data_IF_856614297659
#
_entry.id   IF_856614297659
#
_cell.length_a   1.000
_cell.length_b   1.000
_cell.length_c   1.000
_cell.angle_alpha   90.00
_cell.angle_beta   90.00
_cell.angle_gamma   90.00
#
_symmetry.space_group_name_H-M   'P 1'
#
loop_
_entity.id
_entity.type
_entity.pdbx_description
1 polymer ?
#
# COMPACT_ATOMS: atom_id res chain seq x y z
N UNK A 1 48.56 -6.20 17.85
CA UNK A 1 48.87 -6.30 16.24
C UNK A 1 48.22 -6.62 15.77
N UNK A 2 47.54 -5.72 14.79
CA UNK A 2 45.86 -6.01 14.33
C UNK A 2 46.69 -6.84 12.08
N UNK A 3 45.51 -7.51 12.69
CA UNK A 3 46.21 -8.71 11.45
C UNK A 3 45.01 -8.13 10.01
N UNK A 4 45.55 -8.24 8.68
CA UNK A 4 44.69 -7.41 7.30
C UNK A 4 44.17 -8.76 7.31
N UNK A 5 42.92 -7.87 6.99
CA UNK A 5 41.55 -8.65 6.73
C UNK A 5 41.50 -9.18 5.21
N UNK A 6 42.60 -8.75 4.84
CA UNK A 6 42.72 -9.88 3.46
C UNK A 6 43.64 -10.49 2.94
N UNK A 7 44.94 -10.44 3.59
CA UNK A 7 46.52 -11.70 3.08
C UNK A 7 46.71 -12.15 4.75
N UNK A 8 45.34 -11.75 5.30
CA UNK A 8 45.66 -12.35 7.38
C UNK A 8 47.40 -12.12 8.15
N UNK A 9 48.38 -11.01 7.21
CA UNK A 9 49.62 -10.56 7.86
C UNK A 9 49.64 -9.60 8.71
N UNK A 10 50.49 -9.20 9.68
CA UNK A 10 50.70 -8.25 10.41
C UNK A 10 50.42 -6.89 9.62
N UNK A 11 49.17 -5.53 9.97
CA UNK A 11 49.23 -4.93 9.83
C UNK A 11 49.46 -3.52 10.35
N UNK A 12 50.30 -3.65 10.85
CA UNK A 12 50.56 -2.74 12.60
C UNK A 12 49.48 -2.22 13.49
N UNK A 13 49.74 -1.44 14.31
CA UNK A 13 49.02 -1.33 15.59
C UNK A 13 48.10 -0.67 15.56
N UNK A 14 47.68 -0.12 14.08
CA UNK A 14 46.32 0.89 14.17
C UNK A 14 46.01 0.59 13.20
N UNK A 15 45.79 -0.31 12.28
CA UNK A 15 45.35 -0.51 11.03
C UNK A 15 44.81 -2.00 11.11
N UNK A 16 43.55 -2.93 10.31
CA UNK A 16 43.39 -3.52 10.18
C UNK A 16 43.42 -3.92 8.63
N UNK A 17 44.00 -3.52 7.65
CA UNK A 17 44.18 -3.45 6.49
C UNK A 17 45.53 -3.04 5.90
N UNK A 18 46.34 -3.47 4.60
CA UNK A 18 47.39 -3.05 4.63
C UNK A 18 46.65 -1.65 2.99
N UNK A 19 47.16 -0.61 2.80
CA UNK A 19 46.51 0.25 1.30
C UNK A 19 46.88 -0.67 0.22
N UNK A 20 47.39 -1.41 0.10
CA UNK A 20 48.16 -2.07 -1.32
C UNK A 20 46.89 -3.50 -1.42
N UNK A 21 46.23 -3.99 -0.11
CA UNK A 21 45.83 -4.95 -0.28
C UNK A 21 44.34 -5.15 -0.41
N UNK A 22 43.71 -2.91 -0.13
CA UNK A 22 42.92 -2.50 0.17
C UNK A 22 42.56 -2.39 -1.94
N UNK A 23 43.56 -1.67 -2.30
CA UNK A 23 43.51 -1.29 -3.29
C UNK A 23 43.26 -2.47 -4.44
N UNK A 24 44.29 -3.75 -4.30
CA UNK A 24 43.84 -4.93 -5.27
C UNK A 24 42.89 -5.33 -5.01
N UNK A 25 42.12 -5.28 -3.60
CA UNK A 25 40.59 -5.63 -3.29
C UNK A 25 39.76 -5.11 -4.16
N UNK A 26 39.73 -3.56 -3.88
CA UNK A 26 38.80 -2.55 -4.92
C UNK A 26 39.07 -3.21 -6.30
N UNK A 27 40.53 -3.36 -7.16
CA UNK A 27 40.54 -3.19 -8.55
C UNK A 27 39.49 -4.55 -8.46
N UNK A 28 40.20 -5.68 -7.93
CA UNK A 28 39.07 -6.75 -8.06
C UNK A 28 37.76 -7.02 -8.10
N UNK A 29 36.95 -6.05 -7.13
CA UNK A 29 35.67 -5.77 -7.41
C UNK A 29 34.80 -5.15 -8.72
N UNK A 30 35.94 -3.89 -8.99
CA UNK A 30 35.37 -3.40 -10.60
C UNK A 30 35.80 -4.38 -11.23
N UNK A 31 36.72 -4.95 -11.88
CA UNK A 31 36.72 -6.16 -12.73
C UNK A 31 35.62 -7.11 -12.34
N UNK A 32 35.22 -7.87 -11.51
CA UNK A 32 34.26 -8.92 -11.74
C UNK A 32 32.57 -8.02 -12.04
N UNK A 33 32.68 -6.52 -11.14
CA UNK A 33 31.33 -5.89 -11.75
C UNK A 33 31.13 -5.62 -13.17
N UNK A 34 32.67 -5.45 -13.58
CA UNK A 34 32.72 -4.96 -15.20
C UNK A 34 31.97 -6.22 -15.95
N UNK A 35 32.82 -7.22 -15.29
CA UNK A 35 32.26 -8.58 -16.08
C UNK A 35 30.87 -9.33 -15.93
N UNK A 36 30.57 -9.28 -15.38
CA UNK A 36 28.72 -9.46 -15.00
C UNK A 36 27.89 -8.37 -15.52
N UNK A 37 28.35 -7.01 -15.57
CA UNK A 37 27.48 -6.10 -16.38
C UNK A 37 27.46 -6.50 -17.77
N UNK A 38 29.31 -6.97 -18.17
CA UNK A 38 28.92 -6.91 -19.59
C UNK A 38 28.00 -8.45 -19.79
N UNK A 39 28.37 -9.63 -19.05
CA UNK A 39 27.18 -10.62 -19.31
C UNK A 39 25.86 -10.08 -19.62
N UNK A 40 25.35 -9.34 -18.77
CA UNK A 40 23.88 -9.05 -18.95
C UNK A 40 23.61 -8.20 -20.01
N UNK A 41 23.91 -7.35 -20.57
CA UNK A 41 24.35 -7.30 -21.51
C UNK A 41 24.72 -8.00 -22.65
N UNK A 42 25.18 -8.72 -22.91
CA UNK A 42 25.11 -9.77 -24.06
C UNK A 42 26.49 -9.68 -24.46
N UNK A 43 27.44 -9.62 -24.02
CA UNK A 43 28.84 -8.97 -24.49
C UNK A 43 29.73 -10.05 -24.55
N UNK A 44 29.31 -10.95 -23.14
CA UNK A 44 30.47 -11.69 -22.42
C UNK A 44 30.05 -12.74 -22.25
N UNK A 45 30.20 -13.75 -22.80
CA UNK A 45 29.62 -15.28 -22.32
C UNK A 45 29.98 -15.74 -20.95
N UNK A 46 29.35 -16.72 -20.24
CA UNK A 46 29.20 -16.78 -18.65
C UNK A 46 30.50 -17.70 -18.31
N UNK A 47 31.09 -18.39 -19.47
CA UNK A 47 32.15 -18.97 -19.34
C UNK A 47 33.54 -17.89 -18.55
N UNK A 48 33.58 -16.71 -19.31
CA UNK A 48 33.99 -15.74 -18.85
C UNK A 48 34.28 -15.49 -17.77
N UNK A 49 32.66 -14.94 -17.30
CA UNK A 49 32.50 -14.87 -16.02
C UNK A 49 33.11 -15.51 -14.85
N UNK A 50 32.64 -16.81 -15.04
CA UNK A 50 33.31 -17.73 -14.52
C UNK A 50 35.16 -17.83 -14.07
N UNK A 51 35.77 -18.01 -15.07
CA UNK A 51 37.32 -17.14 -15.36
C UNK A 51 37.62 -16.14 -14.33
N UNK A 52 36.77 -15.33 -14.44
CA UNK A 52 37.06 -13.93 -13.88
C UNK A 52 36.77 -13.96 -12.76
N UNK A 53 35.41 -14.34 -12.24
CA UNK A 53 35.50 -14.84 -10.83
C UNK A 53 36.32 -15.58 -10.12
N UNK A 54 37.21 -16.52 -10.41
CA UNK A 54 37.69 -17.35 -10.34
C UNK A 54 39.30 -16.95 -10.03
N UNK A 55 39.40 -15.61 -10.92
CA UNK A 55 41.06 -15.04 -11.09
C UNK A 55 41.07 -13.83 -10.02
N UNK A 56 39.88 -13.72 -10.18
CA UNK A 56 40.25 -12.16 -8.40
C UNK A 56 39.64 -12.75 -7.32
N UNK A 57 38.95 -13.86 -6.75
CA UNK A 57 39.11 -14.74 -5.94
C UNK A 57 40.88 -15.25 -5.54
N UNK A 58 41.42 -15.58 -6.38
CA UNK A 58 43.00 -15.80 -5.72
C UNK A 58 43.95 -15.16 -5.77
N UNK A 59 43.48 -13.64 -7.00
CA UNK A 59 44.43 -12.78 -6.84
C UNK A 59 44.61 -11.15 -6.41
N UNK A 60 42.90 -10.80 -5.73
CA UNK A 60 42.33 -9.91 -5.85
C UNK A 60 41.77 -10.02 -4.35
N UNK A 61 41.82 -11.20 -3.59
CA UNK A 61 41.10 -11.19 -2.12
C UNK A 61 39.49 -11.11 -2.60
N UNK A 62 38.97 -11.45 -2.89
CA UNK A 62 37.24 -11.48 -3.22
C UNK A 62 36.44 -12.77 -2.79
N UNK A 63 36.05 -12.84 -1.61
CA UNK A 63 35.26 -13.03 -0.62
C UNK A 63 34.37 -14.22 -1.57
N UNK A 64 33.43 -15.35 -1.03
CA UNK A 64 32.05 -15.25 -1.60
C UNK A 64 31.20 -14.41 -1.35
N UNK A 65 31.40 -13.75 -0.50
CA UNK A 65 30.12 -12.81 0.40
C UNK A 65 30.40 -11.33 -0.67
N UNK A 66 31.96 -10.94 -1.01
CA UNK A 66 31.89 -9.95 -2.37
C UNK A 66 31.19 -10.24 -3.77
N UNK A 67 31.41 -11.81 -4.18
CA UNK A 67 30.90 -12.26 -5.58
C UNK A 67 29.46 -12.44 -5.28
N UNK A 68 28.64 -12.73 -4.13
CA UNK A 68 27.51 -12.27 -3.79
C UNK A 68 27.07 -10.66 -3.99
N UNK A 69 27.48 -10.04 -3.31
CA UNK A 69 27.21 -8.71 -3.52
C UNK A 69 27.05 -7.88 -4.53
N UNK A 70 28.41 -8.00 -4.89
CA UNK A 70 28.42 -7.59 -6.84
C UNK A 70 27.49 -7.65 -7.35
N UNK A 71 27.27 -9.86 -7.48
CA UNK A 71 26.17 -10.01 -8.26
C UNK A 71 24.70 -9.48 -7.95
N UNK A 72 24.41 -9.41 -6.45
CA UNK A 72 23.45 -8.62 -6.23
C UNK A 72 22.68 -6.88 -7.05
N UNK A 73 24.12 -6.58 -6.45
CA UNK A 73 24.50 -5.66 -7.40
C UNK A 73 24.23 -5.37 -8.89
N UNK A 74 24.51 -6.15 -9.00
CA UNK A 74 24.69 -5.94 -11.18
C UNK A 74 23.39 -6.43 -11.55
N UNK A 75 22.50 -7.66 -10.55
CA UNK A 75 21.14 -7.53 -10.83
C UNK A 75 19.72 -6.81 -10.79
N UNK A 76 20.42 -6.16 -9.44
CA UNK A 76 19.63 -4.66 -9.56
C UNK A 76 19.96 -3.80 -10.67
N UNK A 77 21.22 -3.44 -11.14
CA UNK A 77 21.30 -2.81 -12.01
C UNK A 77 20.84 -2.95 -13.36
N UNK A 78 20.77 -4.16 -13.79
CA UNK A 78 20.33 -5.01 -15.03
C UNK A 78 18.94 -5.04 -14.95
N UNK A 79 18.09 -4.99 -13.66
CA UNK A 79 16.66 -5.41 -13.19
C UNK A 79 15.63 -3.80 -13.70
N UNK A 80 16.75 -2.83 -13.78
CA UNK A 80 16.58 -1.12 -14.03
C UNK A 80 16.49 -1.21 -15.65
N UNK A 81 17.57 -1.65 -16.13
CA UNK A 81 17.55 -1.83 -17.39
C UNK A 81 16.65 -2.58 -18.62
N UNK A 82 16.34 -3.43 -18.17
CA UNK A 82 14.97 -4.30 -18.55
C UNK A 82 14.09 -3.54 -18.59
N UNK A 83 13.06 -3.31 -20.09
CA UNK A 83 11.90 -2.96 -20.63
C UNK A 83 11.03 -3.70 -20.76
N UNK A 84 10.06 -3.54 -20.76
CA UNK A 84 9.07 -4.21 -21.55
C UNK A 84 8.97 -4.56 -22.96
N UNK A 85 8.35 -5.55 -23.74
CA UNK A 85 8.37 -6.71 -23.02
C UNK A 85 9.57 -8.06 -22.79
N UNK A 86 9.21 -9.05 -21.71
CA UNK A 86 10.10 -9.36 -21.26
C UNK A 86 10.16 -10.26 -22.18
N UNK A 87 11.58 -11.05 -23.00
CA UNK A 87 11.37 -12.54 -23.64
C UNK A 87 11.99 -13.21 -22.68
N UNK A 88 11.63 -14.76 -22.94
CA UNK A 88 12.20 -15.97 -22.19
C UNK A 88 13.86 -16.04 -21.93
N UNK A 89 14.40 -15.40 -22.87
CA UNK A 89 16.39 -15.17 -22.99
C UNK A 89 16.64 -14.22 -21.35
N UNK A 90 15.59 -13.63 -20.95
CA UNK A 90 15.65 -12.62 -19.55
C UNK A 90 15.76 -13.86 -18.61
N UNK A 91 14.87 -14.78 -18.65
CA UNK A 91 14.89 -15.96 -17.73
C UNK A 91 15.92 -17.05 -17.95
N UNK A 92 15.98 -17.51 -19.02
CA UNK A 92 17.52 -18.30 -19.13
C UNK A 92 18.90 -17.44 -18.93
N UNK A 93 18.85 -16.54 -18.75
CA UNK A 93 20.19 -15.42 -18.81
C UNK A 93 20.38 -15.62 -17.41
N UNK A 94 19.38 -15.13 -16.63
CA UNK A 94 19.60 -15.35 -15.19
C UNK A 94 19.42 -16.61 -14.75
N UNK A 95 18.71 -18.02 -15.17
CA UNK A 95 18.98 -18.98 -14.06
C UNK A 95 20.49 -19.56 -14.59
N UNK A 96 20.83 -19.02 -16.03
CA UNK A 96 22.57 -19.62 -16.13
C UNK A 96 23.65 -18.81 -15.46
N UNK A 97 23.15 -17.66 -15.26
CA UNK A 97 24.08 -17.03 -14.50
C UNK A 97 24.05 -17.48 -12.57
N UNK A 98 22.73 -17.41 -11.89
CA UNK A 98 22.61 -18.02 -10.83
C UNK A 98 23.18 -19.83 -10.85
N UNK A 99 22.74 -20.65 -11.71
CA UNK A 99 23.58 -22.11 -11.44
C UNK A 99 25.40 -21.59 -11.86
N UNK A 100 25.82 -20.96 -12.69
CA UNK A 100 27.26 -20.92 -12.84
C UNK A 100 28.17 -20.18 -11.68
N UNK A 101 27.58 -18.66 -11.23
CA UNK A 101 28.22 -17.83 -10.37
C UNK A 101 29.24 -18.17 -9.50
N UNK A 102 29.13 -19.51 -8.95
CA UNK A 102 29.31 -19.83 -8.00
C UNK A 102 29.31 -19.49 -6.44
N UNK A 103 28.06 -19.19 -6.32
CA UNK A 103 27.40 -18.37 -4.86
C UNK A 103 25.81 -19.45 -4.72
N UNK A 104 25.80 -19.34 -3.82
CA UNK A 104 24.35 -19.69 -3.49
C UNK A 104 23.21 -18.69 -3.85
N UNK A 105 21.80 -19.26 -4.26
CA UNK A 105 20.35 -18.08 -4.46
C UNK A 105 20.59 -17.67 -3.29
N UNK A 106 20.71 -17.91 -1.75
CA UNK A 106 20.08 -16.73 -1.22
C UNK A 106 21.06 -16.12 -0.61
N UNK A 107 22.49 -16.47 -0.94
CA UNK A 107 23.53 -15.13 -0.47
C UNK A 107 23.48 -13.95 -2.05
N UNK A 108 23.32 -14.48 -3.14
CA UNK A 108 22.85 -13.51 -4.05
C UNK A 108 21.30 -13.02 -3.88
N UNK A 109 20.70 -13.00 -3.27
CA UNK A 109 19.16 -12.89 -2.96
C UNK A 109 18.96 -11.81 -1.33
N UNK A 110 20.26 -11.84 -0.47
CA UNK A 110 20.77 -11.50 0.55
C UNK A 110 20.20 -9.64 0.77
N UNK A 111 20.27 -8.96 -0.34
CA UNK A 111 19.43 -7.68 -0.28
C UNK A 111 18.10 -7.74 -1.53
N UNK A 112 17.73 -9.12 -1.65
CA UNK A 112 16.78 -9.08 -2.50
C UNK A 112 16.36 -8.80 -3.64
N UNK A 113 18.03 -8.38 -4.41
CA UNK A 113 17.97 -8.39 -6.15
C UNK A 113 17.30 -9.23 -6.74
N UNK A 114 17.34 -10.40 -6.43
CA UNK A 114 16.13 -11.34 -7.18
C UNK A 114 14.98 -11.80 -7.49
N UNK A 115 14.21 -11.31 -5.67
CA UNK A 115 13.14 -11.11 -5.61
C UNK A 115 12.21 -9.87 -6.13
N UNK A 116 13.14 -8.56 -6.53
CA UNK A 116 13.06 -7.11 -7.12
C UNK A 116 12.82 -7.71 -8.65
N UNK A 117 13.93 -8.16 -8.94
CA UNK A 117 13.82 -8.89 -10.37
C UNK A 117 12.49 -9.87 -10.69
N UNK A 118 12.19 -10.54 -9.84
CA UNK A 118 10.64 -11.76 -10.25
C UNK A 118 9.70 -11.02 -10.22
N UNK A 119 9.26 -10.07 -9.39
CA UNK A 119 8.31 -8.85 -8.88
C UNK A 119 7.94 -7.80 -10.27
N UNK A 120 9.18 -7.31 -10.62
CA UNK A 120 9.40 -6.61 -12.26
C UNK A 120 8.58 -7.88 -13.20
N UNK A 121 9.00 -8.69 -13.24
CA UNK A 121 8.92 -9.80 -14.38
C UNK A 121 7.41 -10.12 -14.25
N UNK A 122 6.82 -10.65 -13.09
CA UNK A 122 5.39 -10.59 -12.68
C UNK A 122 4.46 -9.52 -13.35
N UNK A 123 5.08 -8.15 -12.87
CA UNK A 123 4.15 -7.29 -13.05
C UNK A 123 3.92 -7.00 -14.65
N UNK A 124 5.34 -7.35 -15.21
CA UNK A 124 5.07 -6.59 -16.67
C UNK A 124 3.81 -7.56 -17.03
N UNK A 125 4.09 -8.99 -16.93
CA UNK A 125 3.02 -10.37 -16.92
C UNK A 125 1.71 -10.01 -16.98
N UNK A 126 1.38 -9.28 -16.08
CA UNK A 126 -0.01 -8.90 -15.29
C UNK A 126 -0.38 -7.79 -16.14
N UNK A 127 0.45 -7.01 -16.39
CA UNK A 127 0.10 -5.63 -17.09
C UNK A 127 -0.37 -6.23 -18.90
N UNK A 128 0.29 -6.82 -19.12
CA UNK A 128 -0.23 -7.14 -20.59
C UNK A 128 -1.85 -7.89 -20.75
N UNK A 129 -2.17 -8.86 -19.62
CA UNK A 129 -3.74 -8.76 -19.18
C UNK A 129 -4.38 -7.62 -19.13
N UNK A 130 -4.40 -6.42 -18.42
CA UNK A 130 -5.01 -5.42 -18.38
C UNK A 130 -4.84 -4.38 -19.23
N UNK A 131 -3.91 -4.50 -20.39
CA UNK A 131 -3.97 -3.76 -21.44
C UNK A 131 -4.60 -4.57 -22.73
N UNK A 132 -5.26 -5.97 -22.51
CA UNK A 132 -5.85 -6.58 -23.08
C UNK A 132 -5.33 -7.94 -24.20
N UNK A 133 -3.63 -7.49 -24.40
CA UNK A 133 -2.90 -8.36 -25.15
C UNK A 133 -2.76 -9.51 -25.20
N UNK A 134 -3.10 -9.90 -23.53
CA UNK A 134 -2.95 -11.51 -23.32
C UNK A 134 -4.12 -12.20 -22.32
N UNK A 135 -4.47 -13.25 -22.33
CA UNK A 135 -5.66 -13.84 -21.37
C UNK A 135 -4.90 -13.94 -19.86
N UNK A 136 -5.33 -13.32 -18.47
CA UNK A 136 -5.34 -14.07 -17.44
C UNK A 136 -4.01 -15.37 -17.11
N UNK A 137 -5.01 -16.14 -17.25
CA UNK A 137 -4.47 -17.29 -17.08
C UNK A 137 -3.21 -17.57 -18.13
N UNK A 138 -3.19 -17.17 -19.04
CA UNK A 138 -1.95 -17.47 -19.89
C UNK A 138 -0.64 -16.40 -19.03
N UNK A 139 -0.50 -15.63 -18.82
CA UNK A 139 -0.01 -14.54 -17.50
C UNK A 139 0.27 -14.94 -16.23
N UNK A 140 -0.67 -15.87 -16.08
CA UNK A 140 -0.57 -16.48 -14.79
C UNK A 140 0.62 -18.32 -15.04
N UNK A 141 0.76 -18.50 -16.15
CA UNK A 141 1.23 -19.48 -16.56
C UNK A 141 3.24 -19.20 -16.65
N UNK A 142 2.85 -18.02 -17.24
CA UNK A 142 4.43 -17.29 -17.17
C UNK A 142 4.72 -17.34 -15.89
N UNK A 143 4.38 -16.26 -14.85
CA UNK A 143 4.76 -15.69 -13.84
C UNK A 143 4.95 -17.15 -13.15
N UNK A 144 3.87 -18.37 -12.97
CA UNK A 144 4.26 -19.30 -12.20
C UNK A 144 5.74 -19.87 -12.86
N UNK A 145 5.94 -19.94 -14.02
CA UNK A 145 7.45 -20.76 -14.94
C UNK A 145 8.68 -19.46 -14.02
N UNK A 146 8.35 -18.35 -14.32
CA UNK A 146 9.30 -17.74 -13.71
C UNK A 146 9.70 -18.01 -12.09
N UNK A 147 8.60 -17.93 -11.24
CA UNK A 147 8.88 -18.32 -10.15
C UNK A 147 9.06 -19.50 -9.66
N UNK A 148 9.40 -20.59 -10.48
CA UNK A 148 10.06 -21.64 -10.58
C UNK A 148 11.66 -21.65 -10.54
N UNK A 149 12.22 -20.81 -10.93
CA UNK A 149 13.52 -20.17 -11.37
C UNK A 149 14.20 -19.04 -9.86
N UNK A 150 13.15 -17.82 -9.79
CA UNK A 150 13.25 -17.04 -8.95
C UNK A 150 12.25 -16.99 -7.68
N UNK A 151 11.82 -18.36 -6.76
CA UNK A 151 11.17 -18.13 -6.05
C UNK A 151 10.78 -16.91 -5.17
N UNK A 152 9.61 -16.44 -5.03
CA UNK A 152 8.84 -15.76 -3.67
C UNK A 152 8.74 -15.88 -2.97
N UNK A 153 8.55 -15.31 -1.22
CA UNK A 153 7.65 -15.53 -0.04
C UNK A 153 6.01 -15.41 -1.19
N UNK A 154 5.43 -16.06 -0.36
CA UNK A 154 3.37 -15.91 -0.53
C UNK A 154 3.41 -14.19 -0.50
N UNK A 155 4.12 -13.64 0.28
CA UNK A 155 3.83 -12.17 0.70
C UNK A 155 4.48 -10.78 -0.20
N UNK A 156 5.86 -11.72 -0.86
CA UNK A 156 6.14 -10.86 -1.94
C UNK A 156 5.41 -11.29 -3.35
N UNK A 157 4.73 -11.97 -3.54
CA UNK A 157 4.00 -11.89 -4.45
C UNK A 157 2.91 -11.38 -4.41
N UNK A 158 2.14 -10.92 -3.79
CA UNK A 158 1.21 -10.92 -3.03
C UNK A 158 1.43 -9.47 -3.17
N UNK A 159 2.30 -8.48 -2.78
CA UNK A 159 2.83 -7.45 -2.85
C UNK A 159 2.78 -7.07 -4.61
N UNK A 160 3.68 -8.08 -5.49
CA UNK A 160 3.67 -7.52 -7.06
C UNK A 160 2.53 -7.81 -7.78
N UNK A 161 1.35 -8.23 -7.24
CA UNK A 161 0.09 -8.50 -7.69
C UNK A 161 -0.63 -7.33 -7.30
N UNK A 162 -0.73 -6.57 -6.26
CA UNK A 162 -1.25 -5.50 -5.93
C UNK A 162 -1.03 -4.06 -6.28
N UNK A 163 0.70 -4.23 -5.97
CA UNK A 163 1.47 -3.13 -7.60
C UNK A 163 0.95 -2.87 -8.41
N UNK A 164 0.46 -3.96 -9.11
CA UNK A 164 0.10 -4.06 -10.69
C UNK A 164 -1.18 -3.68 -10.41
N UNK A 165 -2.15 -4.19 -9.84
CA UNK A 165 -3.70 -3.88 -9.46
C UNK A 165 -3.43 -2.60 -9.39
N UNK A 166 -2.82 -1.57 -8.53
CA UNK A 166 -2.86 -0.29 -8.22
C UNK A 166 -2.55 0.67 -9.39
N UNK A 167 -1.21 0.11 -10.25
CA UNK A 167 -1.12 0.63 -11.74
C UNK A 167 -2.78 0.48 -12.44
N UNK A 168 -2.72 -0.91 -12.40
CA UNK A 168 -4.10 -0.13 -13.86
C UNK A 168 -5.62 0.30 -13.09
N UNK A 169 -5.69 0.38 -11.50
CA UNK A 169 -6.34 1.42 -10.79
C UNK A 169 -6.01 2.89 -11.54
N UNK A 170 -4.84 3.08 -10.88
CA UNK A 170 -4.27 4.61 -11.86
C UNK A 170 -4.86 4.82 -13.42
N UNK A 171 -4.89 3.75 -13.99
CA UNK A 171 -5.38 3.83 -15.94
C UNK A 171 -6.81 4.10 -16.02
N UNK A 172 -7.38 3.28 -14.76
CA UNK A 172 -8.86 2.98 -15.22
C UNK A 172 -9.80 4.00 -14.51
N UNK A 173 -9.06 4.36 -13.50
CA UNK A 173 -10.36 5.90 -12.65
C UNK A 173 -9.74 7.26 -12.82
N UNK A 174 -9.11 7.38 -14.20
CA UNK A 174 -8.46 8.68 -14.74
C UNK A 174 -9.83 9.77 -14.98
N UNK A 175 -10.66 8.89 -15.35
CA UNK A 175 -12.25 9.72 -15.74
C UNK A 175 -13.11 9.45 -14.68
N UNK A 176 -12.30 9.26 -12.98
CA UNK A 176 -13.33 8.93 -11.93
C UNK A 176 -14.07 8.02 -11.60
N UNK A 177 -14.33 6.88 -12.94
CA UNK A 177 -15.35 6.24 -12.96
C UNK A 177 -14.88 4.66 -13.79
N UNK A 178 -14.94 3.54 -13.07
CA UNK A 178 -14.79 2.13 -14.38
C UNK A 178 -15.32 1.62 -15.31
N UNK A 179 -14.91 1.52 -16.50
CA UNK A 179 -16.22 0.92 -17.23
C UNK A 179 -16.42 -0.90 -17.05
N UNK A 180 -17.42 -1.15 -17.50
CA UNK A 180 -18.56 -1.98 -17.62
C UNK A 180 -16.99 -3.24 -17.45
N UNK A 181 -16.44 -3.06 -18.78
CA UNK A 181 -14.89 -3.89 -19.17
C UNK A 181 -13.89 -4.32 -18.42
N UNK A 182 -13.13 -2.92 -17.84
CA UNK A 182 -12.13 -2.79 -16.54
C UNK A 182 -12.78 -2.86 -15.29
N UNK A 183 -14.19 -3.15 -15.05
CA UNK A 183 -14.68 -4.04 -14.22
C UNK A 183 -14.66 -5.28 -13.97
N UNK A 184 -15.18 -5.61 -15.14
CA UNK A 184 -14.68 -7.29 -15.22
C UNK A 184 -13.43 -7.76 -15.16
N UNK A 185 -12.65 -7.07 -15.55
CA UNK A 185 -11.10 -7.57 -15.86
C UNK A 185 -10.95 -7.24 -14.12
N UNK A 186 -10.83 -5.77 -13.14
CA UNK A 186 -10.42 -6.05 -12.19
C UNK A 186 -11.02 -7.57 -11.33
N UNK A 187 -12.42 -7.68 -11.18
CA UNK A 187 -12.81 -9.29 -10.88
C UNK A 187 -12.41 -10.47 -11.30
N UNK A 188 -12.11 -10.50 -12.60
CA UNK A 188 -11.67 -11.70 -12.81
C UNK A 188 -10.15 -12.01 -12.25
N UNK A 189 -9.42 -10.81 -12.08
CA UNK A 189 -8.04 -10.95 -11.27
C UNK A 189 -8.09 -10.96 -10.06
N UNK A 190 -8.85 -10.37 -9.18
CA UNK A 190 -9.28 -10.56 -8.04
C UNK A 190 -9.54 -11.49 -7.57
N UNK A 191 -10.69 -12.09 -8.07
CA UNK A 191 -11.07 -13.27 -7.77
C UNK A 191 -10.03 -14.82 -8.27
N UNK A 192 -9.55 -14.62 -9.40
CA UNK A 192 -8.25 -15.67 -9.51
C UNK A 192 -7.03 -15.39 -8.94
N UNK A 193 -6.95 -14.47 -8.43
CA UNK A 193 -5.99 -14.29 -7.14
C UNK A 193 -5.67 -14.23 -5.70
N UNK A 194 -6.89 -14.73 -5.42
CA UNK A 194 -7.51 -14.80 -3.85
C UNK A 194 -7.00 -13.16 -3.39
N UNK A 195 -7.36 -11.87 -4.13
CA UNK A 195 -6.95 -10.62 -3.78
C UNK A 195 -8.50 -10.19 -3.54
N UNK A 196 -8.16 -8.76 -2.47
CA UNK A 196 -9.50 -7.82 -2.18
C UNK A 196 -9.34 -6.59 -2.45
N UNK A 197 -10.45 -6.02 -2.71
CA UNK A 197 -10.64 -4.75 -2.47
C UNK A 197 -10.91 -3.58 -1.54
N UNK A 198 -11.67 -4.53 -0.51
CA UNK A 198 -11.76 -4.48 0.98
C UNK A 198 -11.06 -4.82 1.89
N UNK A 199 -10.92 -4.33 3.10
CA UNK A 199 -10.21 -4.94 4.41
C UNK A 199 -9.01 -4.91 3.97
N UNK A 200 -8.71 -3.86 2.99
CA UNK A 200 -6.93 -3.33 2.36
C UNK A 200 -6.37 -3.66 4.06
N UNK A 201 -4.72 -3.93 3.68
CA UNK A 201 -3.99 -3.54 5.11
C UNK A 201 -3.71 -2.72 5.10
N UNK A 202 -2.72 -1.57 6.05
CA UNK A 202 -3.02 -0.32 6.29
C UNK A 202 -1.78 0.29 4.94
N UNK A 203 -1.21 -0.41 4.20
CA UNK A 203 0.16 0.12 3.36
C UNK A 203 -0.99 0.26 2.17
N UNK A 204 -2.01 -0.18 2.06
CA UNK A 204 -2.53 -0.11 0.68
C UNK A 204 -3.79 0.83 0.65
N UNK A 205 -4.11 1.29 2.07
CA UNK A 205 -5.50 2.53 2.42
C UNK A 205 -4.69 3.82 1.91
N UNK A 206 -5.49 4.51 1.31
CA UNK A 206 -5.16 5.47 0.28
C UNK A 206 -4.61 5.35 -0.53
N UNK A 207 -4.60 4.02 -1.68
CA UNK A 207 -4.30 3.95 -2.99
C UNK A 207 -5.25 3.81 -3.78
N UNK A 208 -4.89 4.21 -5.33
CA UNK A 208 -5.92 3.64 -6.39
C UNK A 208 -6.37 2.14 -5.85
N UNK A 209 -6.28 1.29 -5.15
CA UNK A 209 -6.87 -0.04 -4.91
C UNK A 209 -8.43 0.60 -4.04
N UNK A 210 -7.90 1.41 -3.28
CA UNK A 210 -8.91 1.36 -2.05
C UNK A 210 -10.12 2.69 -3.04
N UNK A 211 -9.95 3.42 -3.86
CA UNK A 211 -10.58 3.91 -4.88
C UNK A 211 -11.19 2.73 -5.79
N UNK A 212 -10.53 1.79 -6.40
CA UNK A 212 -11.45 1.10 -7.11
C UNK A 212 -12.30 0.18 -6.57
N UNK A 213 -11.91 -0.07 -5.32
CA UNK A 213 -12.90 -0.87 -4.36
C UNK A 213 -14.48 -0.02 -3.94
N UNK A 214 -14.23 1.01 -3.78
CA UNK A 214 -15.22 2.25 -3.82
C UNK A 214 -16.10 2.14 -4.90
N UNK A 215 -15.22 2.77 -6.17
CA UNK A 215 -15.94 2.81 -7.32
C UNK A 215 -16.33 1.71 -7.69
N UNK A 216 -16.11 0.40 -7.48
CA UNK A 216 -17.01 -0.81 -7.47
C UNK A 216 -18.45 -0.65 -6.59
N UNK A 217 -18.34 -0.63 -5.52
CA UNK A 217 -19.47 -0.55 -4.63
C UNK A 217 -20.55 0.42 -5.41
N UNK A 218 -20.05 2.08 -5.69
CA UNK A 218 -20.76 2.54 -6.05
C UNK A 218 -21.48 2.42 -7.14
N UNK A 219 -20.88 1.65 -8.30
CA UNK A 219 -21.38 1.14 -9.54
C UNK A 219 -22.46 0.03 -9.14
N UNK A 220 -22.18 -0.89 -8.54
CA UNK A 220 -23.29 -1.79 -8.05
C UNK A 220 -24.45 -1.35 -7.37
N UNK A 221 -24.03 -0.15 -6.63
CA UNK A 221 -25.65 0.65 -6.19
C UNK A 221 -26.48 1.23 -7.46
N UNK A 222 -25.49 1.95 -8.13
CA UNK A 222 -26.18 2.61 -9.26
C UNK A 222 -27.15 1.59 -10.18
N UNK A 223 -26.36 0.75 -10.34
CA UNK A 223 -27.11 -0.54 -11.02
C UNK A 223 -28.04 -1.33 -10.50
N UNK A 224 -28.84 -0.87 -9.21
CA UNK A 224 -29.61 -1.36 -8.36
C UNK A 224 -29.38 -2.63 -7.96
N UNK A 225 -27.86 -3.42 -7.63
CA UNK A 225 -27.25 -4.16 -7.54
C UNK A 225 -26.60 -4.28 -5.81
N UNK A 226 -26.63 -5.40 -5.30
CA UNK A 226 -26.04 -5.64 -4.16
C UNK A 226 -24.53 -5.67 -4.45
N UNK A 227 -24.02 -4.63 -3.22
CA UNK A 227 -22.52 -4.38 -4.32
C UNK A 227 -22.08 -6.40 -3.58
N UNK A 228 -20.96 -6.41 -4.62
CA UNK A 228 -20.75 -7.66 -4.67
C UNK A 228 -19.33 -8.03 -3.60
N UNK A 229 -18.92 -7.04 -2.90
CA UNK A 229 -17.83 -7.02 -1.74
C UNK A 229 -18.41 -6.63 -0.99
N UNK A 230 -18.64 -7.48 -0.22
CA UNK A 230 -19.55 -7.65 1.55
C UNK A 230 -18.29 -7.67 2.48
N UNK A 231 -18.17 -6.42 3.42
CA UNK A 231 -17.72 -6.16 4.75
C UNK A 231 -17.73 -7.23 5.25
N UNK A 232 -17.29 -7.99 5.81
CA UNK A 232 -17.18 -9.05 7.08
C UNK A 232 -17.27 -7.67 8.57
N UNK A 233 -17.91 -7.51 8.69
CA UNK A 233 -18.14 -6.40 9.97
C UNK A 233 -18.30 -6.84 11.55
N UNK A 234 -17.72 -6.62 12.33
CA UNK A 234 -17.69 -7.46 13.54
C UNK A 234 -19.15 -6.03 14.49
N UNK A 235 -20.04 -6.14 13.61
CA UNK A 235 -21.01 -5.73 14.06
C UNK A 235 -22.64 -6.71 13.94
N UNK A 236 -23.29 -5.96 14.41
CA UNK A 236 -24.93 -6.85 14.36
C UNK A 236 -25.99 -5.88 13.67
N UNK A 237 -26.35 -6.38 12.33
CA UNK A 237 -26.46 -5.95 11.54
C UNK A 237 -28.16 -6.68 11.37
N UNK A 238 -28.53 -5.52 10.96
CA UNK A 238 -30.65 -5.73 10.70
C UNK A 238 -30.70 -6.53 9.59
N UNK A 239 -32.26 -7.14 9.17
CA UNK A 239 -32.56 -8.36 8.34
C UNK A 239 -32.59 -7.47 7.17
N UNK A 240 -31.58 -7.77 5.90
CA UNK A 240 -31.41 -6.93 4.80
C UNK A 240 -30.41 -6.16 4.63
N UNK A 241 -29.34 -5.85 6.19
CA UNK A 241 -28.45 -4.77 5.99
C UNK A 241 -26.92 -5.87 5.32
N UNK A 242 -26.14 -4.54 4.81
CA UNK A 242 -25.11 -5.57 4.05
C UNK A 242 -23.88 -3.99 4.40
N UNK A 243 -23.00 -4.15 5.38
CA UNK A 243 -21.93 -3.55 5.42
C UNK A 243 -21.07 -3.25 3.69
N UNK A 244 -20.48 -2.18 3.38
CA UNK A 244 -20.01 -1.69 2.09
C UNK A 244 -18.97 -1.47 2.24
N UNK A 245 -18.13 -0.57 3.80
CA UNK A 245 -17.25 0.06 3.85
C UNK A 245 -16.95 -0.02 5.42
N UNK A 246 -15.78 0.33 5.68
CA UNK A 246 -15.34 0.86 6.66
C UNK A 246 -13.69 1.54 7.49
N UNK A 247 -14.30 3.06 7.83
CA UNK A 247 -12.92 3.97 8.20
C UNK A 247 -12.71 3.43 9.51
N UNK A 248 -11.00 3.26 9.67
CA UNK A 248 -10.82 2.99 11.35
C UNK A 248 -10.11 4.27 11.90
N UNK A 249 -10.02 4.15 12.63
CA UNK A 249 -9.14 5.25 13.59
C UNK A 249 -9.91 6.72 13.27
N UNK A 250 -11.68 6.61 13.27
CA UNK A 250 -12.58 7.84 13.20
C UNK A 250 -12.68 8.10 14.52
N UNK A 251 -12.45 9.63 14.92
CA UNK A 251 -12.70 10.16 15.77
C UNK A 251 -14.16 10.60 15.94
N UNK A 252 -14.95 10.75 16.53
CA UNK A 252 -16.34 10.71 17.40
C UNK A 252 -16.57 12.09 18.14
N UNK A 253 -16.98 13.05 17.83
CA UNK A 253 -17.75 14.79 18.51
C UNK A 253 -19.30 14.48 18.46
N UNK A 254 -19.49 14.48 19.77
CA UNK A 254 -20.97 14.82 19.83
C UNK A 254 -21.16 16.63 20.71
N UNK A 255 -22.49 17.28 20.06
CA UNK A 255 -22.97 18.31 20.87
C UNK A 255 -23.57 17.63 22.20
N UNK A 256 -22.65 18.57 22.87
CA UNK A 256 -23.31 19.01 24.28
C UNK A 256 -23.69 20.02 24.73
N UNK A 257 -24.73 19.93 25.66
CA UNK A 257 -25.20 21.40 26.01
C UNK A 257 -25.42 21.76 27.82
N UNK A 258 -24.24 22.53 27.76
CA UNK A 258 -24.43 22.63 29.25
C UNK A 258 -24.97 23.78 29.85
N UNK A 259 -25.72 23.58 30.78
CA UNK A 259 -26.38 24.99 31.54
C UNK A 259 -25.88 25.42 32.69
N UNK A 260 -25.39 26.45 32.50
CA UNK A 260 -24.90 27.13 33.72
C UNK A 260 -25.27 28.57 33.97
N UNK A 261 -25.68 28.42 35.72
CA UNK A 261 -26.49 30.00 35.89
C UNK A 261 -25.40 30.66 36.41
N UNK A 262 -25.18 31.77 35.81
CA UNK A 262 -24.78 32.62 35.39
C UNK A 262 -25.34 34.45 35.99
N UNK A 263 -25.13 34.29 37.45
CA UNK A 263 -25.01 35.27 38.36
C UNK A 263 -23.90 36.53 38.15
N UNK A 264 -24.11 37.19 37.73
CA UNK A 264 -22.99 38.93 37.18
C UNK A 264 -21.75 38.42 37.04
N UNK A 265 -21.42 38.81 35.88
CA UNK A 265 -20.04 39.31 34.73
C UNK A 265 -19.07 38.15 34.65
N UNK A 266 -18.68 38.33 33.12
CA UNK A 266 -18.15 37.13 32.37
C UNK A 266 -18.40 36.83 31.19
N UNK A 267 -17.95 36.99 30.34
CA UNK A 267 -18.20 37.05 28.95
C UNK A 267 -17.13 35.28 28.50
N UNK A 268 -17.09 34.76 28.23
CA UNK A 268 -16.13 33.58 27.66
C UNK A 268 -16.52 33.37 26.20
N UNK A 269 -15.24 33.54 25.43
CA UNK A 269 -14.89 33.31 24.08
C UNK A 269 -14.48 31.22 24.01
N UNK A 270 -14.71 30.69 23.45
CA UNK A 270 -14.37 29.40 23.17
C UNK A 270 -14.20 29.32 21.83
N UNK A 271 -12.81 28.92 21.62
CA UNK A 271 -12.32 28.32 20.17
C UNK A 271 -12.43 27.05 20.06
N UNK A 272 -13.50 26.35 19.08
CA UNK A 272 -13.85 25.27 19.01
C UNK A 272 -13.05 24.39 17.79
N UNK A 273 -12.32 25.31 16.91
CA UNK A 273 -12.42 24.31 15.65
C UNK A 273 -11.07 25.93 14.92
N UNK A 274 -9.66 25.76 14.64
CA UNK A 274 -9.08 26.61 13.81
C UNK A 274 -10.09 27.14 13.05
N UNK A 275 -10.25 28.29 13.28
CA UNK A 275 -11.24 29.28 12.27
C UNK A 275 -12.85 29.52 13.02
N UNK A 276 -13.05 28.82 13.90
CA UNK A 276 -14.78 29.17 14.51
C UNK A 276 -14.48 29.72 15.31
N UNK A 277 -15.20 31.25 15.77
CA UNK A 277 -15.43 32.07 17.42
C UNK A 277 -16.76 31.54 17.34
N UNK A 278 -17.42 31.48 18.68
CA UNK A 278 -18.93 32.09 19.10
C UNK A 278 -18.63 33.00 20.07
N UNK A 279 -19.61 34.13 20.03
CA UNK A 279 -19.94 35.09 21.19
C UNK A 279 -21.41 34.70 21.43
N UNK A 280 -21.13 34.72 23.10
CA UNK A 280 -22.70 34.84 23.52
C UNK A 280 -22.74 36.21 24.21
N UNK A 281 -23.60 36.94 23.98
CA UNK A 281 -23.62 38.45 25.00
C UNK A 281 -25.45 38.50 25.41
N UNK A 282 -26.00 38.60 26.72
CA UNK A 282 -26.82 38.93 27.11
C UNK A 282 -26.94 38.85 28.42
N UNK A 283 -27.67 39.92 29.45
CA UNK A 283 -27.94 40.09 30.71
C UNK A 283 -28.91 39.29 31.22
N UNK A 284 -29.17 39.60 32.91
CA UNK A 284 -29.63 39.08 33.67
C UNK A 284 -30.34 37.57 33.62
N UNK A 285 -29.89 37.02 34.77
CA UNK A 285 -30.27 35.87 35.79
C UNK A 285 -30.90 34.98 34.83
N UNK A 286 -30.86 34.40 33.67
CA UNK A 286 -31.17 33.65 33.10
C UNK A 286 -30.25 32.01 32.77
N UNK A 287 -30.78 30.82 32.69
CA UNK A 287 -29.87 29.69 32.44
C UNK A 287 -29.40 30.22 31.08
N UNK A 288 -27.91 30.47 31.02
CA UNK A 288 -27.27 30.35 29.74
C UNK A 288 -27.01 28.62 29.11
N UNK A 289 -27.64 28.74 27.87
CA UNK A 289 -27.24 27.35 27.70
C UNK A 289 -25.75 27.78 26.77
N UNK A 290 -24.44 26.84 26.78
CA UNK A 290 -23.54 26.75 26.12
C UNK A 290 -23.05 25.44 25.14
N UNK A 291 -23.47 25.76 24.02
CA UNK A 291 -23.05 24.07 23.67
C UNK A 291 -21.67 24.42 23.20
N UNK A 292 -21.02 22.88 23.08
CA UNK A 292 -19.45 22.19 22.91
C UNK A 292 -19.57 21.00 22.35
N UNK A 293 -18.97 20.84 21.52
CA UNK A 293 -18.68 19.33 21.09
C UNK A 293 -17.46 18.82 22.08
N UNK A 294 -17.97 17.57 22.49
CA UNK A 294 -16.90 16.49 23.55
C UNK A 294 -16.91 15.46 22.37
N UNK A 295 -15.38 15.08 22.52
CA UNK A 295 -15.18 13.99 22.04
C UNK A 295 -15.55 12.77 22.83
N UNK A 296 -16.01 11.63 22.00
CA UNK A 296 -16.47 10.48 22.06
C UNK A 296 -15.86 9.32 21.88
N UNK A 297 -14.29 9.60 21.80
CA UNK A 297 -13.46 8.66 21.43
C UNK A 297 -13.23 8.33 20.44
N UNK A 298 -12.35 7.32 19.60
CA UNK A 298 -11.67 6.73 18.62
C UNK A 298 -12.21 5.48 18.28
N UNK A 299 -12.85 5.68 17.07
CA UNK A 299 -13.29 4.11 16.93
C UNK A 299 -13.71 3.93 15.47
N UNK A 300 -14.41 2.58 14.60
CA UNK A 300 -14.33 2.19 13.35
C UNK A 300 -16.04 3.20 13.19
N UNK A 301 -15.79 3.54 11.58
CA UNK A 301 -17.30 3.99 11.22
C UNK A 301 -17.39 2.85 10.01
N UNK A 302 -18.86 2.24 10.04
CA UNK A 302 -19.11 1.74 8.83
C UNK A 302 -20.51 1.94 8.05
N UNK A 303 -20.41 2.01 6.82
CA UNK A 303 -21.21 2.19 6.07
C UNK A 303 -21.94 1.77 5.19
N UNK A 304 -22.90 1.22 5.49
CA UNK A 304 -24.26 0.09 5.09
C UNK A 304 -25.30 0.41 4.25
N UNK A 305 -25.69 -0.35 3.72
CA UNK A 305 -27.02 0.31 3.22
C UNK A 305 -27.97 0.66 3.86
N UNK A 306 -28.50 0.89 4.86
CA UNK A 306 -29.28 1.64 5.45
C UNK A 306 -28.50 2.58 7.10
N UNK A 307 -27.67 2.52 6.93
CA UNK A 307 -26.76 3.09 8.01
C UNK A 307 -25.35 4.11 8.09
N UNK A 308 -25.37 5.02 8.94
CA UNK A 308 -23.80 4.79 9.13
C UNK A 308 -23.58 4.31 10.56
N UNK A 309 -23.15 3.60 10.84
CA UNK A 309 -22.61 2.70 11.99
C UNK A 309 -21.39 3.46 12.51
N UNK A 310 -21.52 3.73 14.19
CA UNK A 310 -20.22 4.34 14.85
C UNK A 310 -19.97 3.30 15.54
N UNK A 311 -19.12 2.35 15.35
CA UNK A 311 -18.15 1.76 17.05
C UNK A 311 -16.54 2.34 17.75
N UNK A 312 -17.21 2.57 19.19
CA UNK A 312 -16.57 3.32 19.74
C UNK A 312 -16.30 2.68 20.84
N UNK A 313 -15.27 2.66 21.47
CA UNK A 313 -15.08 2.28 23.22
C UNK A 313 -16.05 3.33 24.21
N UNK A 314 -15.72 4.55 23.70
CA UNK A 314 -16.67 5.01 24.68
C UNK A 314 -18.27 5.13 24.69
N UNK A 315 -18.59 4.92 23.13
CA UNK A 315 -19.74 5.15 22.77
C UNK A 315 -19.86 4.41 21.01
N UNK A 316 -20.73 3.69 20.94
CA UNK A 316 -21.58 3.58 19.64
C UNK A 316 -22.98 4.22 18.93
N UNK A 317 -23.06 4.49 17.99
CA UNK A 317 -24.27 4.84 17.47
C UNK A 317 -24.48 4.85 16.07
N UNK A 318 -25.83 4.49 15.99
CA UNK A 318 -26.55 4.11 14.33
C UNK A 318 -27.34 5.09 14.01
N UNK A 319 -26.78 5.41 12.65
CA UNK A 319 -27.78 6.63 12.24
C UNK A 319 -28.12 6.60 10.85
N UNK A 320 -29.72 5.73 11.24
CA UNK A 320 -30.41 5.09 9.90
C UNK A 320 -30.34 6.81 8.83
N UNK A 321 -30.39 6.69 7.60
CA UNK A 321 -30.31 7.19 6.39
C UNK A 321 -31.35 8.27 6.36
N UNK A 322 -32.47 7.79 6.43
CA UNK A 322 -34.09 8.25 6.92
C UNK A 322 -34.10 9.27 7.85
N UNK A 323 -32.89 9.42 8.53
CA UNK A 323 -32.97 10.44 9.86
C UNK A 323 -31.79 11.41 9.15
N UNK A 324 -30.98 11.54 8.60
CA UNK A 324 -30.04 12.59 7.95
C UNK A 324 -30.92 13.35 7.09
N UNK A 325 -30.54 14.61 7.46
CA UNK A 325 -31.27 15.94 6.55
C UNK A 325 -30.20 16.66 6.03
N UNK A 326 -29.24 16.24 6.20
CA UNK A 326 -27.87 16.92 5.85
C UNK A 326 -26.60 16.10 6.21
N UNK A 327 -25.42 16.25 5.30
CA UNK A 327 -24.37 16.36 6.07
C UNK A 327 -23.39 17.43 5.22
N UNK A 328 -22.57 18.38 5.97
CA UNK A 328 -21.58 18.95 5.65
C UNK A 328 -20.11 18.79 6.08
N UNK A 329 -19.36 18.11 4.31
CA UNK A 329 -18.16 17.98 4.52
C UNK A 329 -17.35 18.55 5.24
N UNK A 330 -15.78 17.71 5.47
CA UNK A 330 -14.75 18.41 5.73
C UNK A 330 -13.58 18.29 4.95
N UNK A 331 -12.46 18.51 4.74
CA UNK A 331 -11.22 18.43 4.19
C UNK A 331 -10.51 16.45 5.14
N UNK A 332 -11.75 16.66 6.39
CA UNK A 332 -10.69 15.11 6.96
C UNK A 332 -12.09 14.38 7.92
N UNK A 333 -12.80 14.74 7.10
CA UNK A 333 -14.40 14.15 8.07
C UNK A 333 -15.86 14.66 7.57
N UNK A 334 -16.48 14.70 8.30
CA UNK A 334 -18.19 14.97 7.98
C UNK A 334 -19.20 15.28 9.21
N UNK A 335 -19.63 16.13 8.78
CA UNK A 335 -20.87 16.78 10.57
C UNK A 335 -22.17 16.19 9.67
N UNK A 336 -22.78 15.18 10.68
CA UNK A 336 -24.27 14.69 10.48
C UNK A 336 -24.88 15.17 11.24
N UNK A 337 -26.14 15.75 10.20
CA UNK A 337 -27.03 16.40 10.61
C UNK A 337 -28.32 15.72 10.59
N UNK A 338 -29.04 15.73 11.99
CA UNK A 338 -30.29 14.30 12.41
C UNK A 338 -32.00 15.73 12.12
N UNK A 339 -33.10 14.61 11.57
CA UNK A 339 -33.57 14.92 12.15
C UNK A 339 -34.30 14.94 13.36
N UNK A 340 -35.01 15.33 14.40
CA UNK A 340 -35.82 14.83 15.36
C UNK A 340 -35.39 16.48 16.47
N UNK A 341 -36.52 16.53 17.24
CA UNK A 341 -36.74 17.75 18.37
C UNK A 341 -35.23 17.25 19.15
N UNK A 342 -34.84 17.99 19.27
CA UNK A 342 -33.60 17.87 20.42
C UNK A 342 -32.23 17.00 20.10
N UNK A 343 -31.98 16.92 18.88
CA UNK A 343 -30.99 16.29 18.16
C UNK A 343 -30.00 17.04 17.87
N UNK A 344 -28.84 16.07 18.85
CA UNK A 344 -27.49 16.56 18.97
C UNK A 344 -26.37 16.54 17.69
N UNK A 345 -25.79 17.28 17.00
CA UNK A 345 -24.78 17.18 16.12
C UNK A 345 -23.70 16.20 16.44
N UNK A 346 -23.52 15.65 15.35
CA UNK A 346 -22.25 14.33 15.21
C UNK A 346 -21.36 14.89 14.14
N UNK A 347 -19.87 14.48 14.75
CA UNK A 347 -18.88 15.14 13.71
C UNK A 347 -17.79 14.22 14.13
N UNK A 348 -17.57 13.49 12.55
CA UNK A 348 -16.65 12.49 12.31
C UNK A 348 -15.48 13.12 11.72
N UNK A 349 -14.08 12.46 12.27
CA UNK A 349 -12.69 12.74 11.65
C UNK A 349 -12.10 11.94 11.56
N UNK A 350 -11.29 12.38 10.29
CA UNK A 350 -9.88 10.79 10.27
C UNK A 350 -10.28 10.26 8.84
N UNK A 351 -11.26 10.40 8.22
CA UNK A 351 -11.27 10.06 6.62
C UNK A 351 -11.66 10.74 5.70
N UNK A 352 -11.53 10.70 4.22
CA UNK A 352 -12.30 11.15 3.74
C UNK A 352 -13.57 10.54 3.28
N UNK A 353 -14.95 11.75 3.63
CA UNK A 353 -15.86 11.39 3.21
C UNK A 353 -16.56 11.64 2.09
N UNK A 354 -16.28 11.95 0.77
CA UNK A 354 -16.42 11.35 -0.64
C UNK A 354 -17.38 10.35 -0.39
N UNK A 355 -17.12 9.04 -0.22
CA UNK A 355 -17.53 7.97 -0.59
C UNK A 355 -18.71 7.88 -0.13
N UNK A 356 -18.99 8.65 0.94
CA UNK A 356 -19.92 8.38 2.05
C UNK A 356 -21.32 8.91 0.98
N UNK A 357 -20.95 10.52 0.51
CA UNK A 357 -21.68 11.28 0.17
C UNK A 357 -22.23 10.71 -1.53
N UNK A 358 -21.57 9.92 -1.91
CA UNK A 358 -21.72 9.36 -3.24
C UNK A 358 -22.32 8.35 -3.13
N UNK A 359 -22.39 7.41 -1.97
CA UNK A 359 -23.42 6.10 -1.44
C UNK A 359 -25.15 6.73 -0.79
N UNK A 360 -25.01 7.89 0.03
CA UNK A 360 -26.08 8.26 -0.21
C UNK A 360 -26.42 9.10 -1.52
N UNK A 361 -25.85 10.05 -2.09
CA UNK A 361 -26.56 10.28 -3.34
C UNK A 361 -27.25 9.34 -4.24
N UNK A 362 -27.07 8.13 -4.12
CA UNK A 362 -27.17 6.95 -5.23
C UNK A 362 -28.39 5.95 -4.23
N UNK A 363 -28.69 6.07 -2.89
CA UNK A 363 -29.43 5.31 -2.08
C UNK A 363 -30.82 6.10 -1.80
N UNK A 364 -30.76 7.42 -1.90
CA UNK A 364 -32.11 8.45 -1.51
C UNK A 364 -32.24 9.06 -3.33
#
# INVERSE_FOLDING_TARGET
MGQCKYCGQDAGFFSHMHKECEEKHSQGLTILEGAIRSYFKGATPMSEIVRVASHVKQNNYISDKDRSASSSKCIDEWTNTIHWPFHSSHLDKIKEFISNIGVSYQDINESGALDRLCQKMIRGFMAEYFTGQKPLQRSLQISQQVMRTLPLTVQKEQEAYYEMLGQAGKNFLKDGLMSPSEQQKVDEYIGTLGLSLINLPPSLKGTPIEEMGQASILSDIQAGRTPRYNLQAPIILGRGETAFWCYNNVTMFQEKVRREYVGRTGGFSFRIIKGVTYRTGGFKGHPVETSYMENMGVGSLYVTNKHIIFMGQMRSIKVPYSKIIGINPFSDGMEVQRDGNNVKRLVFQGFDCTFILNVLALIN
#
